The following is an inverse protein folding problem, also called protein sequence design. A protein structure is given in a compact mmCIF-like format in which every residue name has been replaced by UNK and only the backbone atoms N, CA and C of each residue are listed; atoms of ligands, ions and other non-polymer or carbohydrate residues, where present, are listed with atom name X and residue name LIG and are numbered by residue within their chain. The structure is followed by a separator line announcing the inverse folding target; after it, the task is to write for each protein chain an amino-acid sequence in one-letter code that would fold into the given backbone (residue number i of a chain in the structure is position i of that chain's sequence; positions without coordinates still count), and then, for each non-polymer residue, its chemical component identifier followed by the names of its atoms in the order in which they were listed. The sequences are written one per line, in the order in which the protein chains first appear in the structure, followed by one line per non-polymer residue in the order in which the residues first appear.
data_IF_489616222650
#
_entry.id   IF_489616222650
#
_cell.length_a   1.000
_cell.length_b   1.000
_cell.length_c   1.000
_cell.angle_alpha   90.00
_cell.angle_beta   90.00
_cell.angle_gamma   90.00
#
_symmetry.space_group_name_H-M   'P 1'
#
loop_
_entity.id
_entity.type
_entity.pdbx_description
1 polymer ?
#
# COMPACT_ATOMS: atom_id res chain seq x y z
N UNK A 1 -3.81 -7.16 -7.77
CA UNK A 1 -3.78 -6.17 -6.72
C UNK A 1 -4.35 -7.26 -5.32
N UNK A 2 -4.38 -7.21 -4.19
CA UNK A 2 -5.17 -7.86 -2.96
C UNK A 2 -4.96 -6.67 -1.95
N UNK A 3 -6.21 -6.29 -1.70
CA UNK A 3 -6.04 -4.88 -0.91
C UNK A 3 -5.21 -4.01 -1.48
N UNK A 4 -4.45 -3.06 -0.52
CA UNK A 4 -3.62 -2.33 -1.04
C UNK A 4 -2.11 -2.91 -1.76
N UNK A 5 -1.61 -4.02 -1.90
CA UNK A 5 -0.30 -4.79 -2.19
C UNK A 5 -0.89 -5.24 -3.74
N UNK A 6 0.17 -4.71 -4.32
CA UNK A 6 0.81 -5.36 -5.65
C UNK A 6 1.61 -6.15 -5.75
N UNK A 7 1.20 -7.76 -6.22
CA UNK A 7 1.90 -8.83 -5.87
C UNK A 7 2.58 -9.29 -6.96
N UNK A 8 4.00 -8.97 -7.13
CA UNK A 8 3.88 -9.79 -8.32
C UNK A 8 5.35 -10.84 -7.74
N UNK A 9 5.94 -11.95 -8.72
CA UNK A 9 6.35 -13.16 -8.26
C UNK A 9 7.75 -13.05 -7.42
N UNK A 10 8.41 -12.01 -7.52
CA UNK A 10 9.47 -11.45 -6.62
C UNK A 10 9.72 -10.05 -5.62
N UNK A 11 8.45 -9.09 -5.85
CA UNK A 11 8.34 -7.84 -5.66
C UNK A 11 6.60 -7.66 -5.06
N UNK A 12 6.65 -7.32 -4.01
CA UNK A 12 5.32 -6.21 -3.53
C UNK A 12 5.66 -5.23 -3.42
N UNK A 13 4.60 -4.00 -4.13
CA UNK A 13 4.59 -2.81 -4.16
C UNK A 13 3.26 -2.97 -3.49
N UNK A 14 3.23 -1.37 -2.66
CA UNK A 14 1.90 -0.26 -2.09
C UNK A 14 1.67 0.18 -3.12
N UNK A 15 0.24 -0.27 -3.26
CA UNK A 15 -0.32 0.64 -4.41
C UNK A 15 0.32 -0.20 -5.84
N UNK A 16 -0.11 0.20 -7.09
CA UNK A 16 0.06 -0.07 -7.93
C UNK A 16 1.85 0.77 -8.14
N UNK A 17 2.20 -0.41 -9.15
CA UNK A 17 3.64 -0.19 -9.51
C UNK A 17 3.97 1.23 -9.79
N UNK A 18 5.15 2.04 -9.28
CA UNK A 18 5.62 3.32 -10.19
C UNK A 18 5.53 3.25 -11.26
N UNK A 19 5.67 4.86 -11.98
CA UNK A 19 5.77 5.06 -13.71
C UNK A 19 7.31 5.40 -13.20
N UNK A 20 8.23 5.94 -14.45
CA UNK A 20 9.54 6.26 -14.15
C UNK A 20 9.84 7.33 -13.22
N UNK A 21 8.61 8.62 -13.48
CA UNK A 21 9.04 9.55 -12.86
C UNK A 21 8.65 9.38 -11.36
N UNK A 22 7.78 8.84 -11.03
CA UNK A 22 7.47 8.55 -9.48
C UNK A 22 7.38 8.03 -8.45
N UNK A 23 7.99 8.35 -6.74
CA UNK A 23 8.74 6.87 -6.06
C UNK A 23 7.87 5.62 -5.54
N UNK A 24 8.04 4.84 -5.70
CA UNK A 24 7.46 3.20 -5.33
C UNK A 24 7.79 3.27 -4.12
N UNK A 25 6.61 2.26 -3.28
CA UNK A 25 6.99 1.99 -1.99
C UNK A 25 6.90 0.67 -2.42
N UNK A 26 8.25 0.03 -1.72
CA UNK A 26 8.19 -1.31 -1.87
C UNK A 26 8.60 -2.15 -0.80
N UNK A 27 7.80 -3.43 -0.63
CA UNK A 27 8.05 -3.69 1.04
C UNK A 27 8.39 -4.91 0.52
N UNK A 28 9.77 -5.49 1.06
CA UNK A 28 10.81 -6.45 1.15
C UNK A 28 10.62 -7.50 2.48
N UNK A 29 11.01 -8.76 2.62
CA UNK A 29 11.11 -9.36 3.81
C UNK A 29 11.40 -8.87 4.89
N UNK A 30 13.07 -8.39 4.75
CA UNK A 30 13.82 -7.64 5.57
C UNK A 30 13.49 -6.32 5.66
N UNK A 31 13.33 -5.72 4.73
CA UNK A 31 13.07 -4.21 4.62
C UNK A 31 11.91 -3.35 4.17
N UNK A 32 11.58 -1.83 3.99
CA UNK A 32 10.93 -1.50 3.10
C UNK A 32 11.99 -0.50 2.60
N UNK A 33 11.68 -0.05 1.50
CA UNK A 33 11.90 1.09 0.73
C UNK A 33 11.38 1.43 -0.32
N UNK A 34 11.30 2.90 -0.39
CA UNK A 34 11.28 4.20 -1.33
C UNK A 34 12.51 4.46 -2.32
N UNK A 35 11.11 4.32 -3.62
CA UNK A 35 12.24 4.81 -4.64
C UNK A 35 13.18 3.73 -5.37
N UNK A 36 13.46 4.14 -6.32
CA UNK A 36 14.91 2.76 -7.00
C UNK A 36 16.02 3.84 -7.47
N UNK A 37 17.15 3.08 -7.69
CA UNK A 37 18.29 2.97 -7.81
C UNK A 37 19.07 4.19 -7.25
N UNK A 38 19.56 5.30 -7.24
CA UNK A 38 20.89 6.34 -6.43
C UNK A 38 19.51 7.01 -5.67
N UNK A 39 18.22 6.98 -5.33
CA UNK A 39 17.53 8.20 -4.79
C UNK A 39 17.33 7.26 -4.02
N UNK A 40 17.39 5.86 -4.01
CA UNK A 40 16.41 4.95 -3.44
C UNK A 40 16.58 5.06 -1.84
N UNK A 41 15.78 5.67 -0.82
CA UNK A 41 15.88 5.04 0.94
C UNK A 41 15.65 3.67 1.17
N UNK A 42 15.68 3.50 2.77
CA UNK A 42 15.75 1.98 2.61
C UNK A 42 15.83 1.58 4.39
N UNK A 43 14.61 1.31 4.92
CA UNK A 43 14.62 0.82 6.53
C UNK A 43 14.43 -0.77 6.60
N UNK A 44 15.23 -1.00 7.69
CA UNK A 44 14.70 -2.07 7.88
C UNK A 44 13.82 -2.54 8.72
N UNK A 45 12.93 -3.90 8.71
CA UNK A 45 11.53 -3.48 9.71
C UNK A 45 11.70 -3.02 10.64
N UNK A 46 12.24 -3.15 11.78
CA UNK A 46 13.14 -2.95 12.77
C UNK A 46 12.94 -1.49 13.55
N UNK A 47 13.61 -0.50 12.41
CA UNK A 47 13.75 0.72 12.24
C UNK A 47 12.51 1.47 11.97
N UNK A 48 11.54 0.87 11.46
CA UNK A 48 10.09 1.15 11.42
C UNK A 48 9.63 1.45 12.30
N UNK A 49 8.77 2.61 13.46
CA UNK A 49 7.70 2.68 13.83
C UNK A 49 6.49 2.66 13.94
N UNK A 50 6.06 3.38 12.36
CA UNK A 50 4.87 3.04 11.67
C UNK A 50 4.78 3.07 10.56
N UNK A 51 3.71 2.47 9.84
CA UNK A 51 3.38 2.38 8.44
C UNK A 51 1.84 2.67 8.02
N UNK A 52 1.63 4.37 8.10
CA UNK A 52 -0.20 4.25 7.36
C UNK A 52 0.13 4.24 6.08
N UNK A 53 -1.25 4.50 5.07
CA UNK A 53 -1.96 4.63 4.24
C UNK A 53 -3.23 5.76 4.24
N UNK A 54 -2.82 7.26 3.56
CA UNK A 54 -3.71 8.11 4.02
C UNK A 54 -4.52 7.64 2.32
N UNK A 55 -5.70 8.62 2.43
CA UNK A 55 -6.41 9.10 1.28
C UNK A 55 -6.84 8.13 0.39
N UNK A 56 -6.95 6.55 0.94
CA UNK A 56 -7.29 5.75 0.35
C UNK A 56 -8.48 5.67 -0.18
N UNK A 57 -8.83 5.92 -1.75
CA UNK A 57 -10.09 5.49 -2.31
C UNK A 57 -11.04 4.73 -1.42
N UNK A 58 -12.57 5.13 -0.87
CA UNK A 58 -13.27 3.63 -0.80
C UNK A 58 -14.47 3.86 -1.17
N UNK A 59 -14.99 2.84 -1.72
CA UNK A 59 -16.74 2.98 -2.04
C UNK A 59 -17.78 3.12 -0.97
N UNK A 60 -17.85 4.43 -1.13
CA UNK A 60 -18.92 4.84 -0.15
C UNK A 60 -20.07 4.75 -0.83
N UNK A 61 -21.20 4.02 -0.12
CA UNK A 61 -22.90 4.29 -0.51
C UNK A 61 -22.73 5.50 -0.27
N UNK A 62 -22.32 6.58 0.06
CA UNK A 62 -22.82 8.23 0.56
C UNK A 62 -21.67 9.11 0.64
N UNK A 63 -20.33 8.72 0.83
CA UNK A 63 -19.22 9.65 0.89
C UNK A 63 -19.34 10.86 0.00
N UNK A 64 -19.52 11.81 0.61
CA UNK A 64 -19.33 13.68 0.12
C UNK A 64 -17.90 14.04 0.00
N UNK A 65 -16.94 13.77 -0.68
CA UNK A 65 -15.50 14.58 -1.08
C UNK A 65 -16.01 15.94 0.29
N UNK A 66 -15.59 15.38 1.20
CA UNK A 66 -15.59 16.75 2.28
C UNK A 66 -14.01 16.96 3.29
N UNK A 67 -12.97 17.14 2.63
CA UNK A 67 -11.68 17.62 3.50
C UNK A 67 -11.16 16.73 4.66
N UNK A 68 -10.01 16.67 4.26
CA UNK A 68 -8.46 17.02 4.91
C UNK A 68 -7.26 16.98 3.68
N UNK A 69 -7.24 17.48 2.81
CA UNK A 69 -6.04 18.17 2.05
C UNK A 69 -4.52 18.93 3.17
N UNK A 70 -4.20 17.98 4.02
CA UNK A 70 -3.00 18.76 4.49
C UNK A 70 -1.66 19.01 3.65
N UNK A 71 -2.17 20.22 3.07
CA UNK A 71 -0.85 21.20 2.69
C UNK A 71 0.56 20.69 2.17
N UNK A 72 0.94 18.85 1.57
CA UNK A 72 1.54 18.81 0.84
C UNK A 72 1.65 18.78 -0.74
N UNK A 73 0.31 18.60 -1.33
CA UNK A 73 0.10 17.56 -2.24
C UNK A 73 -0.67 19.04 -3.70
N UNK A 74 -0.29 20.30 -3.33
CA UNK A 74 -0.24 21.10 -4.03
C UNK A 74 0.17 20.83 -5.81
N UNK A 75 1.44 20.48 -5.79
CA UNK A 75 2.15 19.94 -7.09
C UNK A 75 1.80 19.05 -8.10
N UNK A 76 1.68 17.79 -7.31
CA UNK A 76 0.86 16.84 -7.59
C UNK A 76 -0.86 16.51 -8.46
N UNK A 77 -1.46 17.21 -7.64
CA UNK A 77 -2.99 17.50 -8.51
C UNK A 77 -2.94 18.57 -9.61
N UNK A 78 -1.88 18.87 -9.55
CA UNK A 78 -2.03 19.78 -11.05
C UNK A 78 -1.75 18.93 -12.24
N UNK A 79 -0.71 17.60 -12.17
CA UNK A 79 -0.83 17.16 -13.40
C UNK A 79 -2.00 16.03 -14.34
N UNK A 80 -2.80 15.72 -13.10
CA UNK A 80 -3.52 15.17 -13.38
C UNK A 80 -5.47 15.34 -13.33
N UNK A 81 -5.94 15.48 -14.86
CA UNK A 81 -7.28 15.40 -14.82
C UNK A 81 -8.16 15.00 -14.13
N UNK A 82 -9.78 15.35 -14.29
CA UNK A 82 -10.29 14.26 -13.89
C UNK A 82 -10.53 13.25 -14.58
N UNK A 83 -9.54 12.29 -13.80
CA UNK A 83 -9.84 10.90 -14.38
C UNK A 83 -8.42 10.11 -14.84
N UNK A 84 -7.23 10.94 -13.55
CA UNK A 84 -6.28 9.96 -13.31
C UNK A 84 -6.02 9.02 -12.70
N UNK A 85 -5.43 8.22 -12.09
CA UNK A 85 -6.02 6.81 -11.43
C UNK A 85 -5.40 7.87 -9.86
N UNK A 86 -6.38 7.57 -8.83
CA UNK A 86 -6.67 8.09 -7.64
C UNK A 86 -5.20 7.62 -7.14
N UNK A 87 -4.63 8.68 -6.24
CA UNK A 87 -3.55 8.84 -5.21
C UNK A 87 -4.09 8.59 -3.91
N UNK A 88 -3.34 8.39 -3.35
CA UNK A 88 -2.45 7.76 -1.75
C UNK A 88 -1.53 8.23 -1.12
N UNK A 89 -1.43 8.25 0.03
CA UNK A 89 0.09 8.63 0.37
C UNK A 89 0.26 7.60 1.64
N UNK A 90 1.45 7.29 1.29
CA UNK A 90 2.19 6.00 2.18
C UNK A 90 2.75 7.02 2.65
N UNK A 91 3.22 6.98 4.49
CA UNK A 91 3.60 7.57 5.55
C UNK A 91 4.46 6.35 6.09
N UNK A 92 5.49 6.46 6.45
CA UNK A 92 6.40 5.82 6.67
C UNK A 92 6.93 6.91 8.00
N UNK A 93 7.11 6.28 9.40
CA UNK A 93 7.56 6.75 10.21
C UNK A 93 8.54 5.55 10.86
N UNK A 94 10.08 6.40 11.06
CA UNK A 94 11.19 5.84 11.39
C UNK A 94 11.24 6.17 12.87
N UNK A 95 11.84 5.20 14.10
CA UNK A 95 11.71 5.32 15.15
C UNK A 95 12.73 6.45 15.44
N UNK A 96 13.45 6.90 14.59
CA UNK A 96 14.49 8.15 14.98
C UNK A 96 13.56 9.36 15.24
N UNK A 97 12.33 9.31 14.32
CA UNK A 97 11.12 10.51 14.08
C UNK A 97 11.33 10.89 12.68
N UNK A 98 12.48 10.05 12.00
CA UNK A 98 12.02 10.73 11.11
C UNK A 98 10.86 9.86 9.93
N UNK A 99 9.92 11.57 9.69
CA UNK A 99 8.53 11.02 8.73
C UNK A 99 8.81 11.27 7.25
N UNK A 100 8.43 10.33 6.23
CA UNK A 100 8.60 10.31 4.98
C UNK A 100 7.22 9.89 4.17
N UNK A 101 6.85 11.07 3.74
CA UNK A 101 5.77 10.86 2.64
C UNK A 101 5.89 10.70 1.76
N UNK A 102 5.21 9.34 0.99
CA UNK A 102 5.55 9.36 -0.69
C UNK A 102 4.30 8.92 -1.46
N UNK A 103 3.61 9.40 -2.23
CA UNK A 103 2.54 9.44 -3.23
C UNK A 103 2.79 7.97 -3.47
N UNK A 104 1.88 7.24 -3.83
CA UNK A 104 1.44 6.09 -4.30
C UNK A 104 0.05 6.06 -5.19
N UNK A 105 -0.39 5.39 -6.14
CA UNK A 105 -1.33 4.96 -7.15
C UNK A 105 -2.31 3.87 -6.49
N UNK A 106 -3.40 4.14 -6.70
CA UNK A 106 -4.36 2.60 -6.34
C UNK A 106 -4.42 2.10 -7.52
N UNK A 107 -3.64 0.85 -7.29
CA UNK A 107 -4.18 -0.04 -8.07
C UNK A 107 -5.50 -0.86 -8.47
N UNK A 108 -6.72 -0.79 -7.69
CA UNK A 108 -7.76 -0.39 -7.59
C UNK A 108 -8.45 0.48 -9.22
N UNK A 109 -9.25 -0.14 -9.80
CA UNK A 109 -9.70 0.31 -10.93
C UNK A 109 -11.30 1.26 -10.48
N UNK A 110 -11.60 0.51 -9.44
CA UNK A 110 -12.47 1.01 -8.90
C UNK A 110 -11.92 0.62 -7.10
N UNK A 111 -12.96 1.81 -6.43
CA UNK A 111 -12.34 2.11 -5.16
C UNK A 111 -12.52 0.58 -4.02
N UNK A 112 -11.73 0.33 -3.27
CA UNK A 112 -11.53 -0.30 -1.86
C UNK A 112 -12.57 -0.49 -1.50
N UNK A 113 -13.01 -1.64 -0.72
CA UNK A 113 -14.39 -1.72 0.43
C UNK A 113 -13.42 -0.86 2.19
N UNK A 114 -14.29 -0.33 2.92
CA UNK A 114 -13.33 -0.17 3.98
C UNK A 114 -12.89 -1.73 4.41
N UNK A 115 -13.49 -2.30 4.47
CA UNK A 115 -12.75 -3.86 5.15
C UNK A 115 -11.93 -4.19 4.27
N UNK A 116 -11.38 -4.32 3.52
CA UNK A 116 -10.10 -5.02 2.48
C UNK A 116 -9.23 -3.27 2.87
N UNK A 117 -9.90 -2.07 3.52
CA UNK A 117 -8.47 -0.76 3.55
C UNK A 117 -8.23 -1.56 5.24
N UNK A 118 -9.43 -1.97 5.63
CA UNK A 118 -8.51 -1.61 7.17
C UNK A 118 -7.88 -3.33 7.33
N UNK A 119 -8.26 -4.14 6.68
CA UNK A 119 -7.53 -5.02 6.91
C UNK A 119 -5.66 -5.25 6.13
N UNK A 120 -5.58 -4.08 4.94
CA UNK A 120 -4.57 -4.33 4.52
C UNK A 120 -3.53 -3.42 5.45
N UNK A 121 -4.38 -2.89 5.73
CA UNK A 121 -3.96 -1.63 7.31
C UNK A 121 -3.08 -2.62 8.70
N UNK A 122 -4.07 -3.24 8.87
CA UNK A 122 -3.86 -4.30 10.11
C UNK A 122 -2.29 -5.04 9.79
N UNK A 123 -2.45 -5.83 8.10
CA UNK A 123 -1.48 -6.29 7.87
C UNK A 123 0.06 -5.84 7.67
N UNK A 124 -0.05 -4.46 7.77
CA UNK A 124 0.88 -3.11 7.22
C UNK A 124 1.92 -3.38 8.83
N UNK A 125 0.86 -3.17 9.80
CA UNK A 125 1.12 -3.16 10.93
C UNK A 125 1.62 -4.22 11.85
N UNK A 126 1.35 -5.38 11.07
CA UNK A 126 1.79 -6.56 11.49
C UNK A 126 3.61 -6.72 11.30
N UNK A 127 3.56 -6.31 9.83
CA UNK A 127 4.94 -6.05 9.55
C UNK A 127 5.79 -5.45 10.51
N UNK A 128 5.33 -4.14 10.56
CA UNK A 128 6.08 -3.26 11.52
C UNK A 128 6.27 -3.81 12.64
N UNK A 129 5.23 -4.54 13.37
CA UNK A 129 6.02 -5.13 14.59
C UNK A 129 6.42 -6.40 14.52
N UNK A 130 7.39 -7.04 13.44
CA UNK A 130 7.89 -8.24 12.89
C UNK A 130 7.08 -9.22 13.26
N UNK A 131 5.40 -9.50 13.53
CA UNK A 131 4.45 -10.52 13.28
C UNK A 131 4.12 -10.99 12.44
N UNK A 132 4.30 -10.24 11.62
CA UNK A 132 4.57 -10.90 9.87
C UNK A 132 5.23 -10.59 9.36
N UNK A 133 5.45 -10.99 7.74
CA UNK A 133 6.60 -10.58 6.86
C UNK A 133 5.94 -10.38 5.25
N UNK A 134 6.33 -9.67 4.99
CA UNK A 134 6.21 -9.58 3.48
C UNK A 134 5.94 -10.52 2.08
N UNK A 135 7.35 -11.81 2.97
CA UNK A 135 6.92 -12.57 2.05
C UNK A 135 5.21 -14.12 2.23
N UNK A 136 5.12 -13.68 2.61
CA UNK A 136 3.94 -14.07 3.28
C UNK A 136 3.30 -13.49 1.61
N UNK A 137 3.06 -12.79 0.95
CA UNK A 137 2.50 -12.04 -0.03
C UNK A 137 3.18 -13.01 -1.38
N UNK A 138 4.12 -13.07 -1.38
CA UNK A 138 5.13 -13.36 -2.65
C UNK A 138 5.18 -14.56 -2.69
N UNK A 139 4.87 -15.43 -1.42
CA UNK A 139 4.45 -16.79 -1.13
C UNK A 139 3.44 -17.47 -1.79
N UNK A 140 2.25 -16.74 -1.23
CA UNK A 140 0.67 -16.19 -1.71
C UNK A 140 0.42 -16.93 -3.65
N UNK A 141 1.53 -15.69 -3.55
CA UNK A 141 1.47 -15.48 -5.44
C UNK A 141 2.14 -16.86 -5.73
N UNK A 142 3.55 -17.03 -6.06
CA UNK A 142 4.10 -18.42 -5.90
C UNK A 142 3.09 -19.96 -6.05
N UNK A 143 2.04 -19.70 -4.86
CA UNK A 143 0.88 -21.25 -4.87
C UNK A 143 0.02 -20.75 -5.22
N UNK A 144 -0.50 -19.87 -6.00
CA UNK A 144 -1.90 -19.19 -6.49
C UNK A 144 -1.43 -19.06 -8.20
N UNK A 145 -0.86 -18.19 -8.00
CA UNK A 145 -0.19 -17.81 -10.23
C UNK A 145 -2.03 -17.42 -10.22
N UNK A 146 -2.40 -16.32 -10.02
CA UNK A 146 -3.71 -15.74 -10.02
C UNK A 146 -3.34 -15.41 -11.92
N UNK A 147 -4.55 -15.84 -12.63
CA UNK A 147 -4.13 -15.20 -13.95
C UNK A 147 -4.88 -14.18 -14.13
N UNK A 148 -5.96 -14.02 -13.47
CA UNK A 148 -7.43 -12.63 -13.40
C UNK A 148 -7.18 -12.06 -12.27
N UNK A 149 -8.03 -11.01 -12.56
CA UNK A 149 -7.78 -9.70 -11.33
C UNK A 149 -9.06 -10.34 -10.76
N UNK A 150 -8.50 -10.37 -9.18
CA UNK A 150 -9.55 -11.07 -8.14
C UNK A 150 -10.66 -9.38 -7.85
N UNK A 151 -11.88 -10.15 -7.86
CA UNK A 151 -12.82 -9.35 -7.02
C UNK A 151 -12.87 -8.84 -5.59
N UNK A 152 -13.45 -8.06 -5.43
CA UNK A 152 -12.52 -7.40 -3.91
C UNK A 152 -13.08 -8.65 -2.83
N UNK A 153 -13.97 -9.41 -2.92
CA UNK A 153 -14.58 -10.36 -1.80
C UNK A 153 -13.86 -11.23 -1.95
N UNK A 154 -13.17 -11.53 -2.87
CA UNK A 154 -11.78 -12.25 -3.31
C UNK A 154 -10.34 -12.10 -2.48
N UNK A 155 -10.46 -10.48 -2.89
CA UNK A 155 -9.21 -10.16 -2.18
C UNK A 155 -9.42 -10.12 -0.53
N UNK A 156 -10.88 -9.75 -0.16
CA UNK A 156 -10.53 -9.78 1.24
C UNK A 156 -10.38 -11.17 1.75
N UNK A 157 -11.35 -11.89 1.36
CA UNK A 157 -11.21 -13.63 1.71
C UNK A 157 -9.54 -13.47 1.70
N UNK A 158 -8.68 -13.43 0.83
CA UNK A 158 -7.25 -13.63 0.80
C UNK A 158 -6.42 -12.62 2.10
N UNK A 159 -7.27 -11.38 2.37
CA UNK A 159 -6.49 -10.78 3.14
C UNK A 159 -6.81 -11.21 4.69
N UNK A 160 -8.04 -11.75 4.72
CA UNK A 160 -8.51 -12.44 6.24
C UNK A 160 -8.13 -13.54 6.45
N UNK A 161 -7.62 -14.74 5.25
CA UNK A 161 -7.16 -16.20 6.02
C UNK A 161 -5.08 -15.53 5.92
N UNK A 162 -4.43 -14.33 5.75
CA UNK A 162 -3.39 -13.76 5.65
C UNK A 162 -3.55 -13.64 7.21
N UNK A 163 -4.52 -12.45 7.90
CA UNK A 163 -4.70 -12.01 8.88
C UNK A 163 -5.18 -13.19 10.26
N UNK A 164 -5.92 -13.85 9.80
CA UNK A 164 -6.16 -15.30 10.56
C UNK A 164 -5.05 -15.78 11.79
N UNK A 165 -4.17 -16.04 11.32
CA UNK A 165 -3.17 -16.07 12.31
C UNK A 165 -2.50 -15.64 13.36
N UNK A 166 -3.06 -14.16 12.72
CA UNK A 166 -2.20 -12.75 13.90
C UNK A 166 -3.51 -12.14 14.72
N UNK A 167 -4.13 -12.45 14.60
CA UNK A 167 -5.23 -12.45 15.92
C UNK A 167 -5.48 -13.09 17.29
#
# INVERSE_FOLDING_TARGET
MIGLFWIEQDRVCLGSPPTEEDPGVFLFPARLSIGEGVQQQTWPWTDIADLQVLDVPVRSSAARWATRVTSVVAAALNAWGPGGPSMMTAVVCARDDQRVETPVFSGAATAYTQREVDLSLGLLSHFVRGSATPALLTQWWQDNQPSDVLHSHEREAVLEDWMSPLM
#
